data_IF_785131734696
#
_entry.id   IF_785131734696
#
_cell.length_a   1.000
_cell.length_b   1.000
_cell.length_c   1.000
_cell.angle_alpha   90.00
_cell.angle_beta   90.00
_cell.angle_gamma   90.00
#
_symmetry.space_group_name_H-M   'P 1'
#
loop_
_entity.id
_entity.type
_entity.pdbx_description
1 polymer ?
#
# COMPACT_ATOMS: atom_id res chain seq x y z
N UNK A 1 6.96 7.27 -9.58
CA UNK A 1 6.69 6.99 -8.53
C UNK A 1 5.92 7.61 -7.48
N UNK A 2 5.03 7.16 -6.38
CA UNK A 2 4.56 8.30 -5.18
C UNK A 2 4.41 7.24 -4.49
N UNK A 3 5.32 8.26 -2.96
CA UNK A 3 4.95 7.54 -2.15
C UNK A 3 4.40 8.19 -0.44
N UNK A 4 3.38 7.50 -0.01
CA UNK A 4 2.63 7.97 1.42
C UNK A 4 3.95 7.68 2.73
N UNK A 5 4.33 8.58 2.37
CA UNK A 5 5.97 7.97 3.54
C UNK A 5 5.68 8.68 5.01
N UNK A 6 4.95 8.93 5.49
CA UNK A 6 4.20 9.52 6.91
C UNK A 6 3.29 8.49 7.62
N UNK A 7 2.67 7.91 6.96
CA UNK A 7 2.33 6.06 7.29
C UNK A 7 3.38 5.37 7.88
N UNK A 8 4.63 5.33 7.73
CA UNK A 8 5.97 4.83 8.63
C UNK A 8 6.46 5.44 9.54
N UNK A 9 5.97 6.97 9.18
CA UNK A 9 6.54 7.65 10.49
C UNK A 9 5.28 7.36 11.97
N UNK A 10 4.39 7.42 11.61
CA UNK A 10 2.73 7.03 12.21
C UNK A 10 2.39 6.15 12.87
N UNK A 11 3.23 4.69 11.77
CA UNK A 11 3.97 3.19 12.66
C UNK A 11 4.61 3.60 13.93
N UNK A 12 6.02 4.34 13.70
CA UNK A 12 6.81 4.50 14.36
C UNK A 12 7.00 4.85 15.82
N UNK A 13 5.73 6.20 15.07
CA UNK A 13 5.70 7.01 16.89
C UNK A 13 3.99 6.38 17.34
N UNK A 14 3.77 4.91 16.89
CA UNK A 14 2.64 4.31 17.99
C UNK A 14 1.13 5.50 17.63
N UNK A 15 0.72 5.96 16.30
CA UNK A 15 -0.31 7.34 16.37
C UNK A 15 -1.10 6.74 15.74
N UNK A 16 -1.86 6.41 15.75
CA UNK A 16 -3.64 5.89 15.04
C UNK A 16 -4.42 6.76 14.28
N UNK A 17 -4.04 8.40 14.49
CA UNK A 17 -4.61 8.92 14.45
C UNK A 17 -3.74 9.46 12.93
N UNK A 18 -2.39 9.70 13.09
CA UNK A 18 -1.70 10.02 11.80
C UNK A 18 -1.31 8.59 10.75
N UNK A 19 -1.92 7.34 11.11
CA UNK A 19 -1.64 6.55 10.24
C UNK A 19 -2.94 6.47 9.51
N UNK A 20 -4.07 6.90 10.35
CA UNK A 20 -5.61 7.23 9.21
C UNK A 20 -5.05 8.39 8.68
N UNK A 21 -5.02 9.41 8.66
CA UNK A 21 -4.91 10.50 8.42
C UNK A 21 -3.66 10.53 6.79
N UNK A 22 -2.84 9.85 7.25
CA UNK A 22 -2.07 9.51 5.90
C UNK A 22 -2.25 8.62 5.00
N UNK A 23 -2.72 7.24 5.49
CA UNK A 23 -3.56 6.65 4.63
C UNK A 23 -4.47 7.40 3.92
N UNK A 24 -5.52 7.79 4.39
CA UNK A 24 -6.28 8.75 3.53
C UNK A 24 -5.85 9.88 2.59
N UNK A 25 -4.34 9.66 2.89
CA UNK A 25 -3.77 10.34 1.62
C UNK A 25 -3.42 10.10 0.26
N UNK A 26 -3.17 9.21 0.84
CA UNK A 26 -2.40 7.51 -0.14
C UNK A 26 -3.51 7.27 -1.18
N UNK A 27 -4.69 6.95 -0.44
CA UNK A 27 -5.84 6.75 -0.93
C UNK A 27 -6.32 7.46 -2.36
N UNK A 28 -6.78 9.14 -1.69
CA UNK A 28 -6.79 10.16 -2.51
C UNK A 28 -5.53 10.03 -3.96
N UNK A 29 -4.53 10.21 -3.34
CA UNK A 29 -3.64 9.80 -4.47
C UNK A 29 -3.81 8.61 -5.32
N UNK A 30 -4.18 7.63 -5.07
CA UNK A 30 -4.08 6.65 -5.69
C UNK A 30 -5.82 6.38 -6.42
N UNK A 31 -6.36 7.23 -5.80
CA UNK A 31 -7.93 7.47 -6.46
C UNK A 31 -7.63 7.95 -7.92
N UNK A 32 -6.60 9.29 -8.14
CA UNK A 32 -6.55 9.65 -8.93
C UNK A 32 -5.38 9.07 -10.37
N UNK A 33 -4.93 8.35 -9.97
CA UNK A 33 -4.39 7.30 -10.54
C UNK A 33 -5.52 6.13 -11.48
N UNK A 34 -6.31 5.61 -10.62
CA UNK A 34 -7.11 4.90 -11.17
C UNK A 34 -8.12 5.71 -11.96
N UNK A 35 -8.52 6.59 -11.63
CA UNK A 35 -9.18 7.74 -12.70
C UNK A 35 -8.35 7.97 -13.86
N UNK A 36 -7.32 7.98 -14.17
CA UNK A 36 -6.31 8.14 -15.21
C UNK A 36 -6.34 6.80 -15.90
N UNK A 37 -5.74 5.68 -15.46
CA UNK A 37 -5.78 4.39 -16.19
C UNK A 37 -7.15 3.73 -16.15
N UNK A 38 -7.81 4.14 -16.00
CA UNK A 38 -9.46 4.06 -16.25
C UNK A 38 -9.49 4.71 -17.88
N UNK A 39 -9.19 5.57 -17.87
CA UNK A 39 -9.67 6.32 -19.40
C UNK A 39 -8.35 6.23 -20.26
N UNK A 40 -7.17 5.65 -19.99
CA UNK A 40 -5.85 5.51 -20.65
C UNK A 40 -6.14 4.24 -21.53
N UNK A 41 -6.81 3.09 -20.53
CA UNK A 41 -6.88 1.91 -20.79
C UNK A 41 -5.78 0.96 -20.94
N UNK A 42 -4.55 1.70 -21.35
CA UNK A 42 -3.16 0.79 -21.69
C UNK A 42 -2.36 1.50 -19.96
N UNK A 43 -2.82 1.51 -18.70
CA UNK A 43 -1.97 2.14 -17.19
C UNK A 43 -2.15 1.15 -16.67
N UNK A 44 -0.88 0.49 -15.99
CA UNK A 44 -1.06 -0.47 -15.29
C UNK A 44 -0.68 0.64 -13.90
N UNK A 45 -1.56 0.09 -12.71
CA UNK A 45 -1.14 0.36 -11.25
C UNK A 45 -0.69 -0.71 -10.68
N UNK A 46 0.50 -0.23 -9.87
CA UNK A 46 0.94 -1.39 -8.67
C UNK A 46 0.77 -0.53 -7.87
N UNK A 47 0.37 -1.05 -6.54
CA UNK A 47 0.41 -0.44 -5.16
C UNK A 47 0.72 -1.68 -4.29
N UNK A 48 2.21 -1.16 -3.33
CA UNK A 48 2.55 -2.11 -2.65
C UNK A 48 3.57 -1.77 -1.21
N UNK A 49 3.41 -2.01 -0.03
CA UNK A 49 4.36 -1.82 1.09
C UNK A 49 6.00 -2.32 1.15
N UNK A 50 6.49 -1.78 1.48
CA UNK A 50 7.88 -1.85 1.17
C UNK A 50 8.35 -3.23 2.41
N UNK A 51 7.93 -2.02 3.67
CA UNK A 51 7.79 -2.89 4.87
C UNK A 51 6.15 -2.62 5.83
N UNK A 52 6.10 -3.50 6.69
CA UNK A 52 5.10 -2.91 7.56
C UNK A 52 5.94 -2.20 9.34
N UNK A 53 5.15 -0.60 9.75
CA UNK A 53 6.10 -0.53 10.88
C UNK A 53 4.47 -0.26 12.26
N UNK A 54 5.22 -0.73 13.50
CA UNK A 54 4.90 -0.65 14.89
C UNK A 54 3.94 -1.97 15.03
N UNK A 55 3.21 -3.29 14.21
CA UNK A 55 3.04 -4.18 14.61
C UNK A 55 1.72 -4.20 14.92
N UNK A 56 1.04 -2.89 14.10
CA UNK A 56 -0.65 -2.47 14.65
C UNK A 56 -1.31 -3.10 14.53
N UNK A 57 -2.54 -3.67 15.47
CA UNK A 57 -3.57 -4.28 15.48
C UNK A 57 -4.58 -3.45 15.60
N UNK A 58 -6.17 -4.20 14.83
CA UNK A 58 -7.05 -2.75 15.40
C UNK A 58 -7.96 -3.42 16.03
N UNK A 59 -8.06 -3.30 17.17
CA UNK A 59 -8.86 -4.02 18.50
C UNK A 59 -10.28 -3.59 18.91
N UNK A 60 -10.59 -2.11 17.74
CA UNK A 60 -11.74 -1.54 18.29
C UNK A 60 -12.09 -0.32 17.19
N UNK A 61 -13.49 0.35 17.30
CA UNK A 61 -13.92 1.49 16.38
C UNK A 61 -15.07 1.37 16.43
N UNK A 62 -15.46 2.76 15.84
CA UNK A 62 -16.72 3.55 15.68
C UNK A 62 -17.14 4.37 14.51
N UNK A 63 -18.04 3.39 13.85
CA UNK A 63 -18.15 3.83 11.97
C UNK A 63 -19.22 5.44 12.35
N UNK A 64 -19.92 5.45 13.55
CA UNK A 64 -20.71 6.40 13.74
C UNK A 64 -19.85 7.80 14.39
N UNK A 65 -18.55 7.78 14.93
CA UNK A 65 -17.75 8.19 15.08
C UNK A 65 -16.40 8.52 13.94
N UNK A 66 -16.40 7.92 13.45
CA UNK A 66 -14.85 7.68 12.54
C UNK A 66 -13.74 6.94 13.71
N UNK A 67 -14.05 6.47 14.87
CA UNK A 67 -12.97 6.50 15.44
C UNK A 67 -12.06 4.72 15.05
N UNK A 68 -10.87 4.74 15.05
CA UNK A 68 -9.94 3.48 14.74
C UNK A 68 -9.05 3.37 15.84
N UNK A 69 -9.32 2.27 16.95
CA UNK A 69 -8.58 1.86 17.82
C UNK A 69 -7.62 1.16 17.66
N UNK A 70 -6.56 1.14 17.38
CA UNK A 70 -5.08 0.67 16.97
C UNK A 70 -4.61 0.47 18.29
N UNK A 71 -3.67 -0.96 18.50
CA UNK A 71 -2.75 -1.07 19.23
C UNK A 71 -1.53 -1.36 18.27
N UNK A 72 -0.36 -1.45 19.49
CA UNK A 72 1.13 -1.78 18.84
C UNK A 72 1.66 -2.50 19.45
N UNK A 73 3.23 -3.50 18.85
CA UNK A 73 3.94 -4.27 19.38
C UNK A 73 5.09 -3.67 19.74
N UNK A 74 5.41 -2.69 19.00
CA UNK A 74 6.72 -2.09 18.22
C UNK A 74 7.09 -0.99 18.58
N UNK A 75 7.56 -0.17 18.40
CA UNK A 75 8.01 1.53 17.47
C UNK A 75 9.03 0.94 16.23
N UNK A 76 9.37 0.27 15.59
CA UNK A 76 10.29 -0.46 14.92
C UNK A 76 9.23 -1.42 13.56
N UNK A 77 9.88 -1.48 12.47
CA UNK A 77 9.25 -2.51 11.56
C UNK A 77 9.13 -3.84 11.79
N UNK A 78 7.98 -4.70 11.25
CA UNK A 78 7.96 -6.30 11.60
C UNK A 78 8.08 -6.78 10.23
N UNK A 79 8.02 -8.10 10.03
CA UNK A 79 8.58 -8.91 9.18
C UNK A 79 7.04 -9.57 8.62
N UNK A 80 5.91 -8.97 9.01
CA UNK A 80 4.69 -9.67 8.62
C UNK A 80 4.65 -9.26 7.10
N UNK A 81 4.18 -9.94 6.31
CA UNK A 81 3.43 -9.65 4.62
C UNK A 81 2.66 -9.04 4.40
N UNK A 82 3.21 -8.23 3.65
CA UNK A 82 2.50 -7.21 3.13
C UNK A 82 1.74 -6.89 1.78
N UNK A 83 0.54 -7.03 1.72
CA UNK A 83 0.09 -6.75 0.80
C UNK A 83 -0.31 -6.03 -1.22
N UNK A 84 0.04 -7.01 -1.79
CA UNK A 84 0.34 -5.70 -3.34
C UNK A 84 -1.04 -6.19 -3.57
N UNK A 85 -1.49 -4.81 -4.31
CA UNK A 85 -2.53 -4.45 -5.13
C UNK A 85 -2.31 -3.73 -6.68
N UNK A 86 -2.92 -4.29 -7.54
CA UNK A 86 -3.25 -4.17 -9.16
C UNK A 86 -4.13 -4.12 -9.73
N UNK A 87 -4.02 -3.08 -10.82
CA UNK A 87 -5.04 -2.23 -11.88
C UNK A 87 -4.94 -2.33 -13.51
N UNK A 88 -5.08 -2.56 -14.28
CA UNK A 88 -5.10 -2.72 -15.56
C UNK A 88 -3.84 -3.45 -16.03
N UNK A 89 -3.93 -3.35 -17.19
CA UNK A 89 -3.34 -3.99 -18.63
C UNK A 89 -2.12 -5.11 -17.21
N UNK A 90 -2.09 -6.41 -17.21
CA UNK A 90 -0.80 -7.04 -16.50
C UNK A 90 -0.93 -7.12 -15.11
N UNK A 91 -1.87 -6.87 -14.72
CA UNK A 91 -2.98 -6.61 -13.28
C UNK A 91 -2.34 -8.10 -12.54
N UNK A 92 -2.78 -9.38 -13.39
CA UNK A 92 -3.23 -10.68 -13.37
C UNK A 92 -1.91 -11.29 -12.48
N UNK A 93 -0.61 -10.59 -13.19
CA UNK A 93 0.70 -11.20 -13.06
C UNK A 93 1.22 -11.05 -11.69
N UNK A 94 0.46 -10.13 -11.02
CA UNK A 94 0.74 -9.92 -9.37
C UNK A 94 0.19 -10.42 -8.84
N UNK A 95 -0.59 -11.28 -8.30
CA UNK A 95 -1.47 -12.08 -7.90
C UNK A 95 -0.72 -13.16 -6.75
N UNK A 96 -1.27 -13.59 -6.08
CA UNK A 96 -0.24 -14.58 -4.92
C UNK A 96 0.61 -14.41 -3.92
N UNK A 97 1.49 -15.16 -3.32
CA UNK A 97 2.77 -14.83 -3.12
C UNK A 97 3.61 -14.82 -3.52
N UNK A 98 4.43 -13.77 -3.36
CA UNK A 98 5.55 -13.15 -4.06
C UNK A 98 6.87 -12.24 -3.24
N UNK A 99 7.89 -12.39 -3.77
CA UNK A 99 9.20 -11.61 -3.41
C UNK A 99 8.82 -10.01 -3.78
N UNK A 100 9.36 -9.59 -2.89
CA UNK A 100 9.69 -8.04 -3.24
C UNK A 100 10.10 -7.86 -4.77
N UNK A 101 11.47 -8.60 -4.61
CA UNK A 101 12.09 -8.76 -5.86
C UNK A 101 11.35 -8.97 -7.19
N UNK A 102 10.27 -9.81 -7.33
CA UNK A 102 9.60 -10.17 -8.34
C UNK A 102 8.87 -9.01 -8.80
N UNK A 103 8.48 -7.92 -7.85
CA UNK A 103 7.34 -6.50 -8.23
C UNK A 103 8.27 -6.16 -9.63
N UNK A 104 10.03 -6.03 -9.61
CA UNK A 104 10.32 -5.39 -10.30
C UNK A 104 10.58 -5.87 -11.18
N UNK A 105 10.84 -7.20 -11.31
CA UNK A 105 11.25 -8.24 -12.71
C UNK A 105 9.64 -8.31 -13.30
N UNK A 106 8.82 -8.23 -12.69
CA UNK A 106 7.82 -8.24 -13.43
C UNK A 106 7.21 -6.92 -13.99
N UNK A 107 7.56 -5.89 -13.35
CA UNK A 107 7.02 -4.19 -13.86
C UNK A 107 7.92 -4.69 -15.43
N UNK A 108 9.58 -4.84 -14.95
CA UNK A 108 10.69 -4.65 -16.12
C UNK A 108 10.15 -5.49 -17.65
N UNK A 109 9.58 -6.57 -17.35
CA UNK A 109 8.81 -7.52 -18.27
C UNK A 109 7.86 -6.84 -19.20
N UNK A 110 6.95 -6.36 -18.10
CA UNK A 110 5.58 -5.66 -18.93
C UNK A 110 5.79 -4.42 -19.69
N UNK A 111 6.86 -3.69 -19.50
CA UNK A 111 7.18 -2.48 -19.93
C UNK A 111 8.12 -2.81 -21.14
N UNK A 112 9.22 -3.66 -21.37
CA UNK A 112 10.11 -3.75 -21.84
C UNK A 112 10.18 -5.31 -22.64
N UNK A 113 9.73 -6.02 -22.24
CA UNK A 113 9.64 -7.29 -22.44
C UNK A 113 10.56 -8.25 -21.97
N UNK A 114 10.87 -9.76 -22.83
CA UNK A 114 11.33 -10.41 -22.13
C UNK A 114 12.93 -10.00 -22.87
N UNK A 115 14.44 -10.30 -21.98
CA UNK A 115 15.55 -10.22 -23.04
C UNK A 115 16.11 -11.55 -23.91
#
# INVERSE_FOLDING_TARGET
>A
MVEGSFIDSGGHANNTIQIVEEVLDLDRAIGKALDFAAKDGQTLIVVASDHETGGMTINGGSFESGMVKGEFTTGGHTGVMTPIFAYGPGASEFGGIMENTDIHAKIYKLLFGEK
#
